data_IF_776431744919
#
_entry.id   IF_776431744919
#
_cell.length_a   1.000
_cell.length_b   1.000
_cell.length_c   1.000
_cell.angle_alpha   90.00
_cell.angle_beta   90.00
_cell.angle_gamma   90.00
#
_symmetry.space_group_name_H-M   'P 1'
#
loop_
_entity.id
_entity.type
_entity.pdbx_description
1 polymer ?
#
# COMPACT_ATOMS: atom_id res chain seq x y z
N UNK A 1 -50.79 -9.05 -24.15
CA UNK A 1 -49.43 -9.02 -24.97
C UNK A 1 -48.10 -9.33 -24.23
N UNK A 2 -47.72 -10.55 -23.64
CA UNK A 2 -46.36 -10.74 -22.71
C UNK A 2 -45.16 -9.65 -23.37
N UNK A 3 -44.25 -8.91 -23.00
CA UNK A 3 -43.51 -7.76 -23.24
C UNK A 3 -42.45 -8.90 -23.19
N UNK A 4 -41.48 -8.58 -24.52
CA UNK A 4 -40.73 -9.16 -25.30
C UNK A 4 -39.20 -8.78 -24.09
N UNK A 5 -39.13 -9.39 -23.33
CA UNK A 5 -37.63 -9.34 -22.59
C UNK A 5 -36.46 -8.99 -24.08
N UNK A 6 -35.54 -8.20 -23.24
CA UNK A 6 -34.07 -8.46 -23.86
C UNK A 6 -33.96 -9.95 -24.33
N UNK A 7 -32.67 -10.54 -25.08
CA UNK A 7 -32.14 -11.08 -24.52
C UNK A 7 -31.04 -11.26 -23.59
N UNK A 8 -30.66 -12.64 -22.99
CA UNK A 8 -30.00 -12.74 -21.89
C UNK A 8 -28.74 -12.12 -22.24
N UNK A 9 -28.22 -12.26 -23.47
CA UNK A 9 -26.47 -11.91 -23.93
C UNK A 9 -26.55 -10.64 -23.70
N UNK A 10 -28.05 -9.69 -23.69
CA UNK A 10 -27.37 -7.97 -23.72
C UNK A 10 -27.72 -7.75 -22.05
N UNK A 11 -28.12 -8.58 -21.94
CA UNK A 11 -28.00 -8.02 -19.91
C UNK A 11 -26.50 -8.10 -19.72
N UNK A 12 -26.45 -9.97 -20.07
CA UNK A 12 -24.50 -9.68 -19.93
C UNK A 12 -23.58 -8.97 -19.95
N UNK A 13 -23.72 -8.44 -21.58
CA UNK A 13 -23.22 -7.36 -21.79
C UNK A 13 -23.31 -5.89 -21.12
N UNK A 14 -24.95 -5.10 -20.89
CA UNK A 14 -24.66 -4.57 -20.17
C UNK A 14 -23.99 -4.42 -18.75
N UNK A 15 -23.91 -5.65 -18.00
CA UNK A 15 -23.03 -6.25 -16.75
C UNK A 15 -22.13 -6.06 -16.95
N UNK A 16 -21.10 -6.29 -17.87
CA UNK A 16 -19.92 -5.97 -17.83
C UNK A 16 -19.66 -4.74 -18.18
N UNK A 17 -20.51 -3.93 -18.86
CA UNK A 17 -19.85 -2.27 -18.86
C UNK A 17 -20.33 -1.87 -17.80
N UNK A 18 -20.99 -2.35 -17.50
CA UNK A 18 -21.53 -1.62 -15.99
C UNK A 18 -20.85 -1.58 -14.61
N UNK A 19 -19.44 -3.04 -14.67
CA UNK A 19 -19.12 -3.76 -14.00
C UNK A 19 -17.61 -2.88 -13.89
N UNK A 20 -17.38 -2.83 -15.07
CA UNK A 20 -15.66 -1.91 -15.27
C UNK A 20 -16.06 -0.48 -14.86
N UNK A 21 -17.21 0.01 -14.71
CA UNK A 21 -17.12 1.34 -14.01
C UNK A 21 -16.87 2.65 -14.81
N UNK A 22 -17.20 2.53 -16.57
CA UNK A 22 -16.67 3.54 -16.87
C UNK A 22 -17.68 4.11 -18.10
N UNK A 23 -19.34 3.78 -17.82
CA UNK A 23 -20.49 4.03 -18.34
C UNK A 23 -21.51 4.16 -17.31
N UNK A 24 -22.28 5.01 -17.25
CA UNK A 24 -23.18 5.38 -17.40
C UNK A 24 -24.81 4.23 -17.73
N UNK A 25 -25.74 3.82 -16.84
CA UNK A 25 -26.77 3.23 -17.48
C UNK A 25 -27.29 3.94 -18.88
N UNK A 26 -27.42 5.19 -18.88
CA UNK A 26 -27.66 5.99 -20.39
C UNK A 26 -26.65 5.59 -21.11
N UNK A 27 -25.42 5.70 -21.00
CA UNK A 27 -24.36 5.39 -21.98
C UNK A 27 -23.86 3.99 -22.37
N UNK A 28 -25.15 2.88 -21.38
CA UNK A 28 -24.89 1.74 -21.40
C UNK A 28 -26.01 1.39 -22.27
N UNK A 29 -27.06 1.71 -21.85
CA UNK A 29 -28.60 2.06 -22.42
C UNK A 29 -28.11 2.01 -24.60
N UNK A 30 -27.50 3.19 -24.51
CA UNK A 30 -27.38 3.79 -26.12
C UNK A 30 -26.65 2.79 -26.53
N UNK A 31 -25.75 2.33 -26.10
CA UNK A 31 -24.56 1.68 -26.74
C UNK A 31 -25.12 0.10 -27.05
N UNK A 32 -26.08 -0.42 -26.26
CA UNK A 32 -26.87 -1.93 -26.30
C UNK A 32 -28.00 -1.91 -27.15
N UNK A 33 -28.57 -0.53 -27.59
CA UNK A 33 -30.10 -0.20 -28.09
C UNK A 33 -31.15 -0.46 -27.42
N UNK A 34 -31.09 -0.08 -26.16
CA UNK A 34 -32.38 -0.32 -25.13
C UNK A 34 -32.91 0.78 -24.83
N UNK A 35 -34.10 0.58 -25.16
CA UNK A 35 -35.30 2.11 -25.12
C UNK A 35 -35.35 2.89 -23.87
N UNK A 36 -35.08 2.73 -22.77
CA UNK A 36 -35.12 2.80 -21.26
C UNK A 36 -33.85 2.78 -20.66
N UNK A 37 -33.39 3.95 -20.39
CA UNK A 37 -31.41 3.35 -19.36
C UNK A 37 -32.34 2.91 -18.00
N UNK A 38 -33.36 3.34 -17.60
CA UNK A 38 -34.11 2.77 -16.22
C UNK A 38 -34.14 1.05 -16.36
N UNK A 39 -33.50 0.27 -17.44
CA UNK A 39 -33.51 -1.21 -17.67
C UNK A 39 -32.59 -1.64 -17.02
N UNK A 40 -31.61 -0.13 -16.98
CA UNK A 40 -30.11 -0.92 -16.50
C UNK A 40 -30.36 -1.07 -15.21
N UNK A 41 -31.00 0.08 -14.59
CA UNK A 41 -30.82 0.05 -13.14
C UNK A 41 -31.77 -0.77 -12.35
N UNK A 42 -33.29 -1.17 -12.99
CA UNK A 42 -33.69 -2.57 -12.97
C UNK A 42 -32.73 -4.01 -12.85
N UNK A 43 -32.32 -3.85 -13.40
CA UNK A 43 -31.43 -5.17 -13.66
C UNK A 43 -30.23 -5.69 -12.80
N UNK A 44 -29.71 -4.29 -12.04
CA UNK A 44 -29.12 -3.81 -11.06
C UNK A 44 -29.41 -4.56 -9.68
N UNK A 45 -30.51 -4.30 -9.78
CA UNK A 45 -31.11 -4.25 -8.16
C UNK A 45 -31.78 -5.86 -8.18
N UNK A 46 -32.67 -6.01 -9.26
CA UNK A 46 -32.92 -7.51 -9.45
C UNK A 46 -31.62 -8.66 -9.66
N UNK A 47 -30.47 -8.53 -10.09
CA UNK A 47 -29.46 -9.30 -9.89
C UNK A 47 -28.46 -8.95 -9.00
N UNK A 48 -28.79 -8.00 -7.95
CA UNK A 48 -27.69 -7.35 -7.59
C UNK A 48 -26.08 -7.29 -7.81
N UNK A 49 -26.28 -6.60 -8.82
CA UNK A 49 -24.92 -6.17 -9.67
C UNK A 49 -23.94 -5.21 -8.69
N UNK A 50 -24.48 -4.98 -7.84
CA UNK A 50 -23.12 -4.17 -7.15
C UNK A 50 -22.38 -4.92 -6.10
N UNK A 51 -23.15 -5.78 -5.65
CA UNK A 51 -22.22 -6.82 -4.57
C UNK A 51 -21.36 -7.80 -5.26
N UNK A 52 -21.57 -8.04 -6.60
CA UNK A 52 -20.94 -8.67 -7.76
C UNK A 52 -19.51 -7.58 -7.98
N UNK A 53 -19.83 -6.84 -7.85
CA UNK A 53 -18.86 -5.56 -8.49
C UNK A 53 -17.91 -5.51 -6.86
N UNK A 54 -18.20 -5.46 -6.30
CA UNK A 54 -17.75 -4.93 -4.68
C UNK A 54 -16.52 -6.41 -4.51
N UNK A 55 -17.30 -7.83 -5.02
CA UNK A 55 -16.85 -8.98 -4.87
C UNK A 55 -15.41 -9.04 -5.90
N UNK A 56 -15.54 -8.27 -7.36
CA UNK A 56 -14.64 -8.04 -8.50
C UNK A 56 -13.74 -7.17 -7.90
N UNK A 57 -14.18 -5.98 -7.05
CA UNK A 57 -12.84 -5.36 -7.23
C UNK A 57 -11.82 -5.90 -5.67
N UNK A 58 -12.63 -6.59 -4.69
CA UNK A 58 -11.58 -6.76 -3.85
C UNK A 58 -10.80 -7.48 -4.86
N UNK A 59 -11.39 -8.55 -5.00
CA UNK A 59 -10.32 -9.86 -5.80
C UNK A 59 -9.24 -9.30 -6.97
N UNK A 60 -9.68 -7.83 -7.60
CA UNK A 60 -8.98 -7.59 -8.28
C UNK A 60 -7.85 -6.68 -7.72
N UNK A 61 -8.11 -6.23 -6.46
CA UNK A 61 -6.86 -5.48 -5.29
C UNK A 61 -6.38 -6.58 -4.53
N UNK A 62 -6.76 -7.56 -4.44
CA UNK A 62 -5.86 -8.39 -4.17
C UNK A 62 -4.66 -9.25 -5.10
N UNK A 63 -5.51 -8.91 -6.25
CA UNK A 63 -4.40 -9.84 -7.44
C UNK A 63 -3.22 -8.68 -7.85
N UNK A 64 -3.65 -7.56 -7.48
CA UNK A 64 -2.94 -6.14 -7.74
C UNK A 64 -1.59 -5.63 -7.22
N UNK A 65 -2.37 -6.17 -5.79
CA UNK A 65 -1.33 -6.10 -4.78
C UNK A 65 -0.31 -7.13 -4.42
N UNK A 66 -0.72 -8.24 -4.63
CA UNK A 66 0.25 -9.43 -5.14
C UNK A 66 1.22 -9.30 -6.09
N UNK A 67 0.59 -8.77 -7.76
CA UNK A 67 1.13 -8.54 -8.64
C UNK A 67 2.38 -7.44 -8.23
N UNK A 68 2.34 -6.44 -7.51
CA UNK A 68 2.96 -5.35 -7.29
C UNK A 68 3.94 -5.42 -6.32
N UNK A 69 3.48 -6.79 -5.02
CA UNK A 69 4.48 -7.06 -4.16
C UNK A 69 5.80 -8.06 -4.89
N UNK A 70 5.51 -8.94 -5.26
CA UNK A 70 6.15 -9.59 -6.26
C UNK A 70 7.19 -8.94 -7.22
N UNK A 71 6.64 -7.95 -8.00
CA UNK A 71 7.81 -7.26 -8.48
C UNK A 71 8.38 -5.95 -7.88
N UNK A 72 7.45 -5.44 -6.88
CA UNK A 72 9.15 -4.99 -5.75
C UNK A 72 10.15 -6.18 -4.99
N UNK A 73 9.79 -7.46 -5.06
CA UNK A 73 10.48 -8.35 -4.26
C UNK A 73 11.46 -8.85 -5.96
N UNK A 74 11.34 -9.10 -6.86
CA UNK A 74 12.59 -9.32 -8.16
C UNK A 74 12.90 -8.31 -7.87
N UNK A 75 13.01 -6.92 -8.35
CA UNK A 75 13.17 -5.68 -7.96
C UNK A 75 14.54 -5.72 -7.26
N UNK A 76 14.07 -5.49 -5.55
CA UNK A 76 15.02 -5.69 -4.16
C UNK A 76 15.93 -7.05 -4.32
N UNK A 77 15.39 -8.28 -5.24
CA UNK A 77 16.29 -8.88 -5.19
C UNK A 77 17.60 -9.12 -6.46
N UNK A 78 17.46 -8.22 -7.46
CA UNK A 78 18.30 -7.63 -8.32
C UNK A 78 19.04 -6.44 -7.89
N UNK A 79 18.68 -5.44 -7.42
CA UNK A 79 19.33 -4.52 -6.53
C UNK A 79 20.37 -5.33 -5.37
N UNK A 80 19.04 -5.97 -4.56
CA UNK A 80 20.66 -6.61 -3.73
C UNK A 80 22.36 -7.77 -4.51
N UNK A 81 21.92 -7.74 -5.24
CA UNK A 81 22.74 -8.64 -6.22
C UNK A 81 23.97 -7.78 -6.80
N UNK A 82 23.35 -6.59 -6.92
CA UNK A 82 23.90 -5.82 -7.82
C UNK A 82 24.77 -4.98 -6.70
N UNK A 83 24.58 -4.22 -5.55
CA UNK A 83 25.37 -4.03 -4.27
C UNK A 83 26.15 -5.17 -3.83
N UNK A 84 25.83 -6.45 -3.52
CA UNK A 84 27.09 -7.55 -2.99
C UNK A 84 28.04 -7.59 -4.16
N UNK A 85 27.70 -7.32 -5.12
CA UNK A 85 28.86 -7.28 -6.47
C UNK A 85 30.00 -6.29 -6.25
N UNK A 86 29.32 -5.16 -5.91
CA UNK A 86 29.97 -3.71 -5.45
C UNK A 86 30.71 -3.93 -4.13
N UNK A 87 30.08 -4.64 -3.10
CA UNK A 87 31.44 -4.95 -1.99
C UNK A 87 32.45 -5.98 -2.50
N UNK A 88 31.74 -7.06 -3.00
CA UNK A 88 32.87 -8.05 -3.34
C UNK A 88 33.73 -7.38 -4.40
N UNK A 89 33.66 -6.35 -5.01
CA UNK A 89 34.54 -5.82 -6.08
C UNK A 89 35.27 -4.87 -5.38
N UNK A 90 34.75 -3.82 -4.15
CA UNK A 90 35.40 -3.09 -3.24
C UNK A 90 36.46 -3.89 -2.49
N UNK A 91 35.87 -5.20 -1.70
CA UNK A 91 36.96 -5.88 -1.10
C UNK A 91 38.08 -6.68 -2.05
N UNK A 92 37.50 -7.00 -2.78
CA UNK A 92 38.87 -7.26 -3.91
C UNK A 92 39.72 -6.34 -4.12
N UNK A 93 39.17 -4.79 -4.72
CA UNK A 93 40.46 -3.94 -4.74
C UNK A 93 41.31 -3.61 -3.75
N UNK A 94 40.10 -3.28 -2.16
CA UNK A 94 41.64 -3.29 -0.39
C UNK A 94 42.26 -4.33 -0.77
N UNK A 95 41.82 -5.82 -1.05
CA UNK A 95 43.54 -6.78 -0.89
C UNK A 95 44.37 -6.05 -1.83
N UNK A 96 44.17 -5.43 -2.82
CA UNK A 96 45.48 -5.04 -3.66
C UNK A 96 45.69 -4.02 -4.05
N UNK A 97 45.52 -3.01 -2.78
CA UNK A 97 46.06 -1.71 -3.23
C UNK A 97 46.75 -1.73 -1.57
N UNK A 98 47.66 -0.69 -2.41
CA UNK A 98 48.65 0.15 -1.11
C UNK A 98 48.27 1.32 -0.31
N UNK A 99 47.88 1.38 1.27
CA UNK A 99 46.90 2.54 1.71
C UNK A 99 46.90 4.07 0.94
N UNK A 100 47.13 4.36 0.44
CA UNK A 100 47.04 5.75 -0.75
C UNK A 100 45.63 5.55 -1.08
N UNK A 101 45.33 4.07 -1.81
CA UNK A 101 44.04 4.03 -3.00
C UNK A 101 43.24 3.06 -1.93
N UNK A 102 43.31 2.91 -0.68
CA UNK A 102 42.14 2.21 0.19
C UNK A 102 40.98 2.81 0.39
N UNK A 103 41.35 3.96 0.31
CA UNK A 103 40.18 5.65 0.82
C UNK A 103 38.90 5.06 -0.45
N UNK A 104 39.14 4.97 -2.00
CA UNK A 104 37.82 4.56 -3.13
C UNK A 104 37.45 3.14 -2.74
N UNK A 105 38.06 2.00 -2.07
CA UNK A 105 37.99 0.75 -2.36
C UNK A 105 37.02 1.02 -1.48
N UNK A 106 37.47 1.40 0.10
CA UNK A 106 36.49 1.79 1.36
C UNK A 106 35.09 2.47 1.25
N UNK A 107 34.91 3.76 0.06
CA UNK A 107 34.09 4.29 -0.57
C UNK A 107 32.79 2.82 -1.11
N UNK A 108 33.62 2.09 -2.12
CA UNK A 108 32.69 1.48 -2.67
C UNK A 108 31.81 0.31 -1.80
N UNK A 109 32.80 -0.33 -0.43
CA UNK A 109 32.30 -1.14 0.55
C UNK A 109 31.20 -0.35 1.27
N UNK A 110 31.17 1.04 1.71
CA UNK A 110 30.25 1.63 2.43
C UNK A 110 29.09 1.94 1.54
N UNK A 111 29.19 2.37 0.08
CA UNK A 111 28.09 2.28 -0.66
C UNK A 111 27.18 1.01 -0.82
N UNK A 112 28.52 -0.38 -0.88
CA UNK A 112 27.49 -1.48 -1.00
C UNK A 112 26.89 -1.65 0.37
N UNK A 113 27.09 -1.59 1.29
CA UNK A 113 26.54 -1.63 2.76
C UNK A 113 25.42 -1.22 2.60
N UNK A 114 25.37 0.36 2.63
CA UNK A 114 23.94 1.13 2.65
C UNK A 114 23.24 0.98 1.74
N UNK A 115 23.03 0.08 0.52
CA UNK A 115 23.02 0.12 -0.42
C UNK A 115 21.55 -1.27 0.01
N UNK A 116 22.41 -2.36 0.47
CA UNK A 116 21.97 -3.67 1.09
C UNK A 116 20.93 -3.50 1.98
N UNK A 117 21.12 -2.45 2.95
CA UNK A 117 20.62 -1.87 4.27
C UNK A 117 18.97 -1.09 3.28
N UNK A 118 19.36 0.03 2.79
CA UNK A 118 18.36 0.33 1.73
C UNK A 118 16.92 -0.78 1.10
N UNK A 119 17.70 -1.48 0.39
CA UNK A 119 16.71 -2.67 0.01
C UNK A 119 16.27 -3.64 1.00
N UNK A 120 16.33 -3.82 2.11
CA UNK A 120 15.75 -4.37 3.12
C UNK A 120 14.96 -3.47 4.33
N UNK A 121 14.66 -2.14 3.75
CA UNK A 121 14.24 -1.63 4.46
C UNK A 121 15.05 -1.35 6.03
N UNK A 122 16.05 -1.39 5.99
CA UNK A 122 16.91 -1.57 7.40
C UNK A 122 17.37 0.45 7.31
N UNK A 123 17.15 0.91 8.12
CA UNK A 123 17.56 2.36 8.07
C UNK A 123 19.20 2.78 7.89
N UNK A 124 19.50 3.67 6.85
CA UNK A 124 20.66 3.77 6.28
C UNK A 124 21.34 4.97 7.65
N UNK A 125 20.56 5.58 7.91
CA UNK A 125 21.14 6.59 8.78
C UNK A 125 20.28 6.95 10.46
N UNK A 126 20.96 7.62 10.73
CA UNK A 126 19.30 7.94 12.36
C UNK A 126 18.97 8.70 11.92
N UNK A 127 19.07 9.85 10.94
CA UNK A 127 18.02 10.83 10.65
C UNK A 127 17.22 10.27 9.57
N UNK A 128 17.18 8.94 9.09
CA UNK A 128 16.06 8.30 8.35
C UNK A 128 15.33 7.55 9.12
N UNK A 129 15.77 6.97 10.50
CA UNK A 129 15.35 6.54 11.43
C UNK A 129 14.14 7.69 12.22
N UNK A 130 14.59 9.04 12.03
CA UNK A 130 13.63 10.04 12.62
C UNK A 130 12.62 10.39 11.76
N UNK A 131 13.13 10.25 10.60
CA UNK A 131 11.98 10.46 9.40
C UNK A 131 10.94 9.36 8.97
N UNK A 132 11.57 8.38 9.12
CA UNK A 132 9.99 7.30 9.28
C UNK A 132 9.28 7.01 10.45
N UNK A 133 9.78 7.17 11.76
CA UNK A 133 9.21 7.56 12.97
C UNK A 133 8.17 8.52 12.98
N UNK A 134 8.63 9.73 12.27
CA UNK A 134 7.71 10.90 12.29
C UNK A 134 6.58 10.40 11.28
N UNK A 135 7.12 9.52 10.26
CA UNK A 135 5.50 9.07 9.21
C UNK A 135 4.73 8.05 10.12
N UNK A 136 5.30 7.47 10.71
CA UNK A 136 4.76 6.17 11.76
C UNK A 136 3.72 7.00 12.77
N UNK A 137 4.08 7.85 13.39
CA UNK A 137 3.43 8.55 14.14
C UNK A 137 2.18 9.25 13.64
N UNK A 138 2.65 9.58 12.48
CA UNK A 138 1.28 10.31 11.58
C UNK A 138 0.48 9.02 11.15
N UNK A 139 1.15 8.27 10.75
CA UNK A 139 -0.34 7.00 10.32
C UNK A 139 -1.00 6.38 11.54
N UNK A 140 -0.11 6.59 12.95
CA UNK A 140 -1.04 6.11 13.89
C UNK A 140 -2.10 7.13 14.43
N UNK A 141 -1.53 8.84 14.24
CA UNK A 141 -2.51 9.32 14.46
C UNK A 141 -4.25 9.59 13.32
N UNK A 142 -3.84 9.47 12.73
CA UNK A 142 -5.09 8.74 11.22
C UNK A 142 -5.84 7.84 11.65
N UNK A 143 -5.03 6.83 12.14
CA UNK A 143 -5.52 5.15 12.31
C UNK A 143 -7.04 5.32 13.69
N UNK A 144 -5.96 6.66 14.80
CA UNK A 144 -6.54 6.89 15.97
C UNK A 144 -7.52 7.23 16.05
N UNK A 145 -7.42 8.64 15.12
CA UNK A 145 -8.61 9.41 14.74
C UNK A 145 -9.74 8.52 14.18
N UNK A 146 -9.23 7.55 13.35
CA UNK A 146 -10.42 6.63 12.79
C UNK A 146 -11.22 5.64 13.84
N UNK A 147 -10.51 5.14 14.66
CA UNK A 147 -11.11 4.61 16.14
C UNK A 147 -11.79 4.89 16.78
N UNK A 148 -11.84 6.20 16.67
CA UNK A 148 -12.25 7.00 18.06
C UNK A 148 -13.55 7.63 17.28
N UNK A 149 -13.50 7.90 15.93
CA UNK A 149 -14.72 8.11 15.28
C UNK A 149 -15.77 7.09 15.14
N UNK A 150 -15.46 5.50 14.68
CA UNK A 150 -16.13 4.75 15.29
C UNK A 150 -16.48 4.28 16.49
N UNK A 151 -15.79 4.71 17.53
CA UNK A 151 -16.19 4.44 19.05
C UNK A 151 -17.54 5.26 19.36
N UNK A 152 -17.35 6.41 18.96
CA UNK A 152 -17.79 7.97 19.06
C UNK A 152 -19.50 7.70 18.37
N UNK A 153 -19.32 7.48 17.11
CA UNK A 153 -20.38 6.86 16.49
C UNK A 153 -20.89 5.43 16.63
N UNK A 154 -20.73 4.80 17.26
CA UNK A 154 -21.35 3.70 18.20
C UNK A 154 -21.44 4.07 19.36
N UNK A 155 -21.50 5.27 19.91
CA UNK A 155 -22.34 5.21 21.26
C UNK A 155 -20.84 4.73 22.76
N UNK A 156 -19.99 4.14 21.92
CA UNK A 156 -19.14 3.11 22.98
C UNK A 156 -18.14 4.55 23.70
N UNK A 157 -18.10 5.35 23.32
CA UNK A 157 -17.54 6.71 24.32
C UNK A 157 -18.35 7.78 23.68
N UNK A 158 -18.08 9.16 24.77
CA UNK A 158 -18.50 10.20 24.31
C UNK A 158 -17.35 11.09 23.76
N UNK A 159 -17.79 12.44 23.73
CA UNK A 159 -16.95 13.33 22.83
C UNK A 159 -15.69 13.52 24.46
N UNK A 160 -16.05 13.55 25.58
CA UNK A 160 -15.12 14.05 26.90
C UNK A 160 -14.42 12.80 26.91
N UNK A 161 -14.15 11.47 26.90
CA UNK A 161 -13.89 10.16 26.67
C UNK A 161 -12.64 10.21 25.57
N UNK A 162 -13.48 10.34 24.13
CA UNK A 162 -12.61 10.49 23.58
C UNK A 162 -11.12 11.78 23.28
N UNK A 163 -11.61 12.92 23.65
CA UNK A 163 -10.66 14.24 24.46
C UNK A 163 -9.55 13.38 25.08
N UNK A 164 -10.28 12.86 26.25
CA UNK A 164 -9.21 12.42 27.34
C UNK A 164 -8.09 11.14 26.73
N UNK A 165 -8.84 10.12 25.74
CA UNK A 165 -8.00 9.80 25.47
C UNK A 165 -6.89 10.05 24.07
N UNK A 166 -7.09 11.21 23.23
CA UNK A 166 -6.40 11.88 22.66
C UNK A 166 -5.43 12.81 23.18
N UNK A 167 -5.71 13.54 24.55
CA UNK A 167 -4.27 13.92 25.74
C UNK A 167 -3.91 12.98 25.83
N UNK A 168 -4.37 11.74 26.08
CA UNK A 168 -2.82 10.42 26.94
C UNK A 168 -2.44 10.46 26.04
N UNK A 169 -2.78 9.57 24.43
CA UNK A 169 -2.21 8.96 23.05
C UNK A 169 -1.16 9.92 23.21
N UNK A 170 -1.26 10.98 23.13
CA UNK A 170 -0.29 12.25 22.55
C UNK A 170 0.96 12.43 23.50
N UNK A 171 0.52 12.47 25.02
CA UNK A 171 1.54 12.25 25.90
C UNK A 171 2.33 11.26 25.90
N UNK A 172 1.71 9.89 26.15
CA UNK A 172 2.17 8.56 25.64
C UNK A 172 3.62 8.69 24.82
N UNK A 173 3.03 9.51 23.33
CA UNK A 173 4.24 9.53 22.33
C UNK A 173 5.52 10.41 22.50
N UNK A 174 4.72 11.77 23.26
CA UNK A 174 5.85 12.76 23.41
C UNK A 174 6.60 12.24 24.71
N UNK A 175 6.52 11.06 25.62
CA UNK A 175 6.83 10.46 26.14
C UNK A 175 7.72 9.55 26.31
N UNK A 176 7.15 8.93 25.23
CA UNK A 176 8.32 7.70 25.43
C UNK A 176 9.76 7.71 24.97
N UNK A 177 10.19 7.03 25.57
CA UNK A 177 11.95 7.05 25.42
C UNK A 177 12.35 5.58 24.38
N UNK A 178 12.51 6.95 23.36
CA UNK A 178 12.86 5.85 22.11
C UNK A 178 14.54 5.45 22.43
N UNK A 179 14.44 4.22 22.60
CA UNK A 179 15.50 3.27 23.42
C UNK A 179 15.42 2.78 21.93
N UNK A 180 16.84 2.34 21.36
CA UNK A 180 17.08 1.95 20.32
C UNK A 180 18.15 0.78 20.28
N UNK A 181 17.73 -0.39 20.84
CA UNK A 181 18.57 -1.29 20.74
C UNK A 181 19.11 -1.88 19.35
N UNK A 182 20.57 -1.69 19.11
CA UNK A 182 20.90 -2.08 17.89
C UNK A 182 21.07 -3.43 18.19
N UNK A 183 20.47 -4.40 17.86
CA UNK A 183 20.74 -5.90 17.85
C UNK A 183 21.75 -5.57 16.99
N UNK A 184 23.27 -6.44 17.08
CA UNK A 184 24.58 -5.99 16.28
C UNK A 184 25.42 -5.31 17.24
N UNK A 185 25.71 -4.94 18.10
CA UNK A 185 26.83 -4.58 18.53
C UNK A 185 27.29 -5.27 19.69
N UNK A 186 27.82 -6.92 18.95
CA UNK A 186 28.90 -7.25 19.99
C UNK A 186 30.16 -6.12 20.54
N UNK A 187 30.35 -6.70 21.49
CA UNK A 187 31.45 -6.17 22.53
C UNK A 187 33.02 -5.80 21.88
#
# INVERSE_FOLDING_TARGET
MGAKGYPDEIRLKAKALWIVGRHTDAEIAERLGIARPGTIGDWRKDDGWEKEREIIAKATEEKVAAAISETISEMNARHLKEYQLLQTKGIAALRRLDPRTAAEAQSMVDAGVRGERLVRGEPTEVREVRALMQSNVQVLEVVVADVLKVLLDTGQIDSRGARRFAEEFAAQINNAPFQYKVEGGKS
#
